data_IF_854865574591
#
_entry.id   IF_854865574591
#
_cell.length_a   1.000
_cell.length_b   1.000
_cell.length_c   1.000
_cell.angle_alpha   90.00
_cell.angle_beta   90.00
_cell.angle_gamma   90.00
#
_symmetry.space_group_name_H-M   'P 1'
#
loop_
_entity.id
_entity.type
_entity.pdbx_description
1 polymer ?
#
# COMPACT_ATOMS: atom_id res chain seq x y z
N UNK A 1 -17.36 -22.38 17.50
CA UNK A 1 -16.93 -22.62 16.98
C UNK A 1 -16.34 -23.26 16.60
N UNK A 2 -17.17 -23.60 16.61
CA UNK A 2 -16.87 -23.63 16.34
C UNK A 2 -17.32 -24.14 15.88
N UNK A 3 -17.89 -24.34 16.21
CA UNK A 3 -18.20 -24.82 15.27
C UNK A 3 -17.59 -25.52 15.41
N UNK A 4 -17.55 -26.05 15.60
CA UNK A 4 -17.36 -26.73 15.93
C UNK A 4 -17.15 -27.57 15.36
N UNK A 5 -18.14 -28.10 15.28
CA UNK A 5 -17.68 -28.73 15.05
C UNK A 5 -17.55 -28.45 14.58
N UNK A 6 -17.05 -30.37 15.02
CA UNK A 6 -17.33 -30.23 14.37
C UNK A 6 -17.51 -30.12 13.30
N UNK A 7 -17.75 -30.29 13.90
CA UNK A 7 -18.19 -29.78 12.57
C UNK A 7 -16.74 -29.02 12.38
N UNK A 8 -16.71 -29.59 10.85
CA UNK A 8 -15.55 -29.25 10.46
C UNK A 8 -15.65 -27.56 10.00
N UNK A 9 -15.50 -26.56 10.66
CA UNK A 9 -14.86 -25.10 10.66
C UNK A 9 -14.65 -24.63 8.87
N UNK A 10 -15.05 -24.29 8.62
CA UNK A 10 -15.01 -23.44 7.23
C UNK A 10 -13.31 -22.38 7.37
N UNK A 11 -12.59 -22.90 6.79
CA UNK A 11 -11.34 -22.16 6.62
C UNK A 11 -11.42 -21.04 6.21
N UNK A 12 -10.68 -19.73 6.59
CA UNK A 12 -11.13 -18.62 6.50
C UNK A 12 -9.55 -17.33 6.46
N UNK A 13 -9.71 -16.55 5.79
CA UNK A 13 -8.66 -15.29 5.94
C UNK A 13 -8.52 -14.69 6.97
N UNK A 14 -6.87 -14.38 7.60
CA UNK A 14 -6.94 -13.67 8.73
C UNK A 14 -6.29 -12.40 8.42
N UNK A 15 -5.33 -12.21 7.28
CA UNK A 15 -4.99 -11.02 7.27
C UNK A 15 -4.14 -11.12 5.73
N UNK A 16 -3.94 -9.93 5.61
CA UNK A 16 -3.43 -9.43 4.17
C UNK A 16 -1.59 -9.21 4.52
N UNK A 17 -0.61 -10.30 3.63
CA UNK A 17 0.72 -10.16 4.29
C UNK A 17 1.33 -9.22 3.43
N UNK A 18 1.06 -9.21 1.88
CA UNK A 18 1.40 -8.13 1.06
C UNK A 18 0.59 -8.12 0.01
N UNK A 19 0.65 -7.38 -0.74
CA UNK A 19 0.25 -6.61 -2.15
C UNK A 19 1.22 -6.81 -3.47
N UNK A 20 0.81 -6.63 -4.68
CA UNK A 20 2.28 -5.99 -5.23
C UNK A 20 1.46 -5.59 -6.57
N UNK A 21 2.41 -4.44 -7.09
CA UNK A 21 2.52 -3.12 -7.55
C UNK A 21 3.26 -3.11 -8.76
N UNK A 22 2.33 -2.69 -9.46
CA UNK A 22 3.51 -2.24 -10.95
C UNK A 22 4.03 -0.89 -10.73
N UNK A 23 4.97 -0.88 -11.29
CA UNK A 23 5.35 0.82 -11.28
C UNK A 23 6.14 0.34 -12.69
N UNK A 24 6.14 1.76 -12.96
CA UNK A 24 6.78 2.47 -14.48
C UNK A 24 8.24 2.57 -14.29
N UNK A 25 8.34 3.53 -13.05
CA UNK A 25 9.82 3.56 -12.90
C UNK A 25 10.28 3.24 -11.00
N UNK A 26 10.72 2.17 -10.77
CA UNK A 26 10.89 1.67 -9.94
C UNK A 26 11.81 2.60 -8.83
N UNK A 27 12.98 3.30 -9.36
CA UNK A 27 13.85 4.02 -8.37
C UNK A 27 12.78 5.32 -8.10
N UNK A 28 11.67 5.93 -8.87
CA UNK A 28 10.92 6.93 -8.18
C UNK A 28 10.45 6.47 -7.13
N UNK A 29 9.43 5.30 -7.45
CA UNK A 29 8.29 4.77 -6.91
C UNK A 29 9.13 4.61 -5.52
N UNK A 30 10.23 4.24 -5.15
CA UNK A 30 10.52 3.67 -4.19
C UNK A 30 10.97 5.12 -3.90
N UNK A 31 11.17 5.77 -4.06
CA UNK A 31 11.69 7.68 -3.60
C UNK A 31 10.07 7.99 -2.63
N UNK A 32 9.49 7.92 -3.41
CA UNK A 32 7.85 8.40 -2.69
C UNK A 32 7.45 7.81 -1.85
N UNK A 33 7.77 6.74 -1.90
CA UNK A 33 7.41 5.61 -0.79
C UNK A 33 8.19 5.76 0.09
N UNK A 34 9.37 6.00 0.46
CA UNK A 34 10.05 6.09 1.49
C UNK A 34 10.06 7.50 2.33
N UNK A 35 10.86 8.78 0.96
CA UNK A 35 10.67 9.65 1.94
C UNK A 35 9.36 10.42 2.16
N UNK A 36 8.25 10.16 1.04
CA UNK A 36 7.07 10.99 1.17
C UNK A 36 6.05 10.45 2.30
N UNK A 37 6.20 8.63 2.78
CA UNK A 37 5.23 8.04 2.92
C UNK A 37 5.93 7.55 4.01
N UNK A 38 7.34 7.45 4.34
CA UNK A 38 8.08 6.60 5.47
C UNK A 38 8.11 5.48 5.84
N UNK A 39 8.05 4.70 4.53
CA UNK A 39 8.09 3.17 4.32
C UNK A 39 9.86 2.97 4.39
N UNK A 40 9.69 1.62 4.75
CA UNK A 40 11.07 1.22 4.44
C UNK A 40 11.57 0.18 3.39
N UNK A 41 12.41 0.75 2.47
CA UNK A 41 12.79 -0.13 1.37
C UNK A 41 13.12 -1.48 1.28
N UNK A 42 13.29 -2.47 0.83
CA UNK A 42 14.18 -3.73 1.46
C UNK A 42 14.14 -4.10 -0.22
N UNK A 43 15.55 -4.55 -0.32
CA UNK A 43 16.08 -5.81 -1.69
C UNK A 43 15.79 -7.20 -1.45
N UNK A 44 15.67 -8.01 -1.94
CA UNK A 44 15.09 -9.35 -1.15
C UNK A 44 15.45 -10.27 -2.58
N UNK A 45 16.19 -11.50 -2.53
CA UNK A 45 16.47 -12.70 -3.16
C UNK A 45 14.92 -13.56 -3.21
N UNK A 46 14.27 -13.89 -4.26
CA UNK A 46 13.54 -15.27 -3.99
C UNK A 46 14.29 -16.73 -3.71
N UNK A 47 13.26 -17.24 -2.95
CA UNK A 47 14.52 -18.73 -2.44
C UNK A 47 14.75 -19.08 -4.06
N UNK A 48 13.59 -19.25 -5.30
CA UNK A 48 13.78 -20.11 -6.43
C UNK A 48 14.89 -19.33 -6.93
N UNK A 49 15.40 -17.91 -6.91
CA UNK A 49 16.56 -17.75 -7.70
C UNK A 49 15.62 -16.52 -8.28
N UNK A 50 16.21 -15.93 -9.49
CA UNK A 50 16.39 -15.12 -10.16
C UNK A 50 16.88 -13.67 -9.83
N UNK A 51 16.32 -12.31 -10.47
CA UNK A 51 16.63 -11.25 -9.86
C UNK A 51 16.32 -10.94 -8.93
N UNK A 52 16.97 -10.26 -7.82
CA UNK A 52 16.79 -9.31 -7.28
C UNK A 52 15.33 -8.29 -6.98
N UNK A 53 14.36 -8.44 -6.02
CA UNK A 53 12.94 -7.62 -5.88
C UNK A 53 12.99 -6.61 -5.35
N UNK A 54 12.21 -5.58 -5.46
CA UNK A 54 12.04 -4.43 -4.22
C UNK A 54 10.98 -4.89 -3.92
N UNK A 55 10.85 -4.38 -2.52
CA UNK A 55 9.58 -3.91 -1.35
C UNK A 55 9.74 -2.99 -0.53
N UNK A 56 8.41 -2.60 0.05
CA UNK A 56 7.81 -1.35 0.59
C UNK A 56 7.43 -1.66 1.72
N UNK A 57 8.41 -2.00 3.12
CA UNK A 57 7.61 -2.29 4.07
C UNK A 57 7.26 -1.29 5.40
N UNK A 58 5.79 -1.48 6.36
CA UNK A 58 5.04 -1.00 6.98
C UNK A 58 4.48 -1.38 7.84
N UNK A 59 4.21 -1.15 8.71
CA UNK A 59 4.19 -1.91 10.26
C UNK A 59 4.44 -3.22 9.44
N UNK A 60 3.31 -4.45 9.61
CA UNK A 60 3.96 -5.69 9.54
C UNK A 60 3.76 -5.99 7.81
N UNK A 61 3.45 -5.41 6.99
CA UNK A 61 2.85 -5.76 5.87
C UNK A 61 3.82 -4.72 4.92
N UNK A 62 3.55 -5.45 3.61
CA UNK A 62 4.72 -4.72 2.64
C UNK A 62 4.01 -4.54 1.27
N UNK A 63 4.90 -4.28 0.31
CA UNK A 63 4.20 -3.74 -1.37
C UNK A 63 5.63 -4.53 -1.82
N UNK A 64 5.15 -5.17 -2.27
CA UNK A 64 6.52 -6.14 -3.33
C UNK A 64 6.18 -5.35 -4.93
N UNK A 65 7.22 -4.35 -5.13
CA UNK A 65 7.04 -3.90 -7.15
C UNK A 65 7.55 -4.59 -7.47
N UNK A 66 6.55 -4.42 -8.59
CA UNK A 66 6.83 -4.84 -10.06
C UNK A 66 7.69 -3.94 -11.09
N UNK A 67 8.40 -4.34 -11.75
CA UNK A 67 8.75 -3.57 -12.92
C UNK A 67 7.94 -3.76 -14.14
N UNK A 68 6.91 -2.86 -14.64
CA UNK A 68 6.10 -2.80 -15.27
C UNK A 68 6.41 -3.12 -17.04
N UNK A 69 7.72 -2.97 -16.98
CA UNK A 69 8.34 -3.27 -18.26
C UNK A 69 9.08 -4.83 -18.46
N UNK A 70 9.07 -5.17 -17.33
CA UNK A 70 9.36 -6.53 -17.41
C UNK A 70 8.56 -7.92 -16.35
N UNK A 71 7.24 -7.75 -16.91
CA UNK A 71 6.59 -8.64 -16.29
C UNK A 71 6.89 -10.38 -16.51
N UNK A 72 6.57 -10.65 -15.23
CA UNK A 72 6.74 -12.31 -15.14
C UNK A 72 5.81 -13.20 -14.25
N UNK A 73 5.75 -14.25 -14.48
CA UNK A 73 4.19 -15.06 -13.71
C UNK A 73 4.86 -15.55 -12.56
N UNK A 74 3.98 -15.83 -11.27
CA UNK A 74 2.47 -15.48 -11.52
C UNK A 74 2.11 -13.76 -11.44
N UNK A 75 1.23 -13.63 -12.45
CA UNK A 75 0.81 -12.14 -11.97
C UNK A 75 -0.88 -11.59 -11.60
N UNK A 76 -1.24 -10.88 -11.77
CA UNK A 76 -2.26 -10.66 -11.66
C UNK A 76 -3.04 -10.99 -12.99
N UNK A 77 -4.16 -10.40 -13.88
CA UNK A 77 -4.70 -11.01 -15.35
C UNK A 77 -4.39 -9.75 -15.81
N UNK A 78 -4.79 -8.38 -15.27
CA UNK A 78 -4.32 -7.08 -16.21
C UNK A 78 -3.70 -6.43 -14.79
N UNK A 79 -2.44 -6.83 -14.78
CA UNK A 79 -1.19 -5.80 -14.10
C UNK A 79 -0.68 -4.97 -14.92
N UNK A 80 -1.43 -3.55 -14.32
CA UNK A 80 -1.08 -2.42 -14.62
C UNK A 80 -0.67 -1.03 -13.79
N UNK A 81 0.13 -0.24 -14.59
CA UNK A 81 0.47 1.10 -13.47
C UNK A 81 -0.50 1.89 -13.03
N UNK A 82 -0.30 1.88 -12.35
CA UNK A 82 -1.55 3.16 -11.68
C UNK A 82 -3.22 2.78 -11.57
N UNK A 83 -3.19 1.18 -11.05
CA UNK A 83 -4.60 0.84 -11.13
C UNK A 83 -4.63 0.32 -9.44
N UNK A 84 -4.02 0.82 -8.69
CA UNK A 84 -4.16 0.11 -7.18
C UNK A 84 -5.18 1.46 -6.43
N UNK A 85 -5.91 1.51 -5.64
CA UNK A 85 -6.58 2.17 -4.32
C UNK A 85 -6.29 1.46 -3.32
N UNK A 86 -5.39 2.13 -2.16
CA UNK A 86 -5.12 1.81 -1.00
C UNK A 86 -5.28 3.21 -0.28
N UNK A 87 -6.24 2.07 1.20
CA UNK A 87 -5.95 3.19 2.63
C UNK A 87 -5.41 2.82 2.83
N UNK A 88 -4.05 3.64 3.58
CA UNK A 88 -3.24 3.44 4.97
C UNK A 88 -3.51 4.15 5.80
N UNK A 89 -3.12 3.42 7.11
CA UNK A 89 -4.00 3.63 8.89
C UNK A 89 -2.63 4.78 9.20
N UNK A 90 -2.74 5.71 9.41
CA UNK A 90 -1.38 6.63 10.12
C UNK A 90 -1.88 7.24 11.66
N UNK A 91 -0.78 6.89 12.84
CA UNK A 91 -0.95 7.60 13.98
C UNK A 91 -0.90 9.02 14.30
N UNK A 92 0.16 9.42 13.48
CA UNK A 92 0.06 11.04 13.10
C UNK A 92 -1.14 11.38 12.20
N UNK A 93 -1.65 13.03 12.71
CA UNK A 93 -2.75 13.22 12.38
C UNK A 93 -2.64 13.84 11.54
N UNK A 94 -3.69 13.99 11.04
CA UNK A 94 -3.87 14.33 9.24
C UNK A 94 -3.83 15.94 9.48
N UNK A 95 -3.57 16.76 9.81
CA UNK A 95 -2.90 17.49 10.01
C UNK A 95 -1.66 17.82 9.80
N UNK A 96 -0.82 16.98 10.49
CA UNK A 96 0.86 17.07 10.43
C UNK A 96 1.22 16.43 9.00
N UNK A 97 0.06 15.60 8.38
CA UNK A 97 0.73 14.72 7.30
C UNK A 97 0.03 16.06 6.09
N UNK A 98 -1.12 17.23 6.15
CA UNK A 98 -1.29 18.21 5.45
C UNK A 98 0.26 18.94 5.28
N UNK A 99 0.87 19.39 6.20
CA UNK A 99 2.11 20.22 6.61
C UNK A 99 3.06 19.29 5.82
N UNK A 100 3.45 18.19 6.39
CA UNK A 100 4.24 17.26 5.78
C UNK A 100 4.54 17.01 4.33
N UNK A 101 3.04 16.50 3.31
CA UNK A 101 2.59 16.86 1.79
C UNK A 101 2.77 18.61 1.48
N UNK A 102 2.62 19.51 2.21
CA UNK A 102 2.71 20.76 1.23
C UNK A 102 4.37 21.06 1.32
N UNK A 103 5.15 20.47 2.46
CA UNK A 103 6.69 20.90 2.55
C UNK A 103 7.05 19.78 1.33
N UNK A 104 6.76 18.77 1.15
CA UNK A 104 6.85 18.19 -0.17
C UNK A 104 6.64 18.85 -1.41
N UNK A 105 5.69 19.45 -1.65
CA UNK A 105 4.97 19.32 -2.92
C UNK A 105 4.17 18.73 -3.45
N UNK A 106 3.92 17.76 -2.70
CA UNK A 106 2.61 16.95 -3.07
C UNK A 106 1.35 17.76 -2.76
N UNK A 107 0.64 17.69 -3.67
CA UNK A 107 -0.69 18.24 -3.59
C UNK A 107 -1.72 16.98 -2.78
N UNK A 108 -3.20 17.57 -2.14
CA UNK A 108 -3.88 16.77 -1.92
C UNK A 108 -5.00 16.89 -2.35
N UNK A 109 -5.39 15.82 -3.09
CA UNK A 109 -6.63 15.82 -4.41
C UNK A 109 -7.78 15.94 -3.79
N UNK A 110 -8.32 15.46 -2.74
CA UNK A 110 -9.22 15.77 -1.34
C UNK A 110 -9.19 15.67 -0.05
N UNK A 111 -9.88 15.90 0.78
CA UNK A 111 -10.60 15.72 2.33
C UNK A 111 -9.35 17.03 2.96
N UNK A 112 -9.23 16.81 4.03
CA UNK A 112 -9.91 15.83 5.14
C UNK A 112 -11.33 15.72 4.86
N UNK A 113 -11.60 14.67 4.60
CA UNK A 113 -12.85 13.80 4.66
C UNK A 113 -13.65 13.09 5.51
N UNK A 114 -14.51 12.47 5.57
CA UNK A 114 -15.29 11.38 6.29
C UNK A 114 -15.26 10.09 5.75
N UNK A 115 -14.87 8.90 6.39
CA UNK A 115 -15.19 7.89 5.78
C UNK A 115 -15.45 6.39 6.43
N UNK A 116 -15.37 5.82 5.98
CA UNK A 116 -15.69 4.11 6.70
C UNK A 116 -14.79 3.48 6.33
N UNK A 117 -13.93 3.01 7.71
CA UNK A 117 -12.91 2.13 7.33
C UNK A 117 -13.95 0.43 8.00
N UNK A 118 -12.71 0.10 8.15
CA UNK A 118 -12.66 -1.68 8.00
C UNK A 118 -13.33 -1.94 9.66
N UNK A 119 -12.79 -0.77 10.63
CA UNK A 119 -13.00 -0.78 12.08
C UNK A 119 -13.45 -0.03 12.74
N UNK A 120 -13.85 1.13 11.57
CA UNK A 120 -14.58 2.42 12.69
C UNK A 120 -14.19 3.44 11.13
N UNK A 121 -15.09 4.85 11.77
CA UNK A 121 -14.89 6.02 10.74
C UNK A 121 -13.54 6.46 10.62
N UNK A 122 -13.38 6.65 9.91
CA UNK A 122 -11.76 7.81 9.26
C UNK A 122 -12.01 9.18 9.45
N UNK A 123 -10.95 9.41 9.52
CA UNK A 123 -10.75 10.95 8.81
C UNK A 123 -9.62 10.98 7.43
N UNK A 124 -9.82 11.02 6.08
CA UNK A 124 -9.10 10.94 5.23
C UNK A 124 -8.58 11.89 4.40
N UNK A 125 -7.22 11.89 3.66
CA UNK A 125 -6.83 12.63 2.13
C UNK A 125 -6.48 11.86 1.44
N UNK A 126 -6.65 12.43 0.43
CA UNK A 126 -6.19 11.66 -0.94
C UNK A 126 -4.98 12.14 -1.49
N UNK A 127 -3.88 11.38 -2.30
CA UNK A 127 -2.71 11.80 -2.80
C UNK A 127 -2.79 10.88 -4.06
N UNK A 128 -2.09 11.23 -4.91
CA UNK A 128 -1.42 10.55 -5.94
C UNK A 128 -0.07 10.22 -6.10
N UNK A 129 0.64 8.66 -6.08
CA UNK A 129 1.59 8.51 -6.27
C UNK A 129 2.51 8.68 -7.58
N UNK A 130 3.53 8.36 -8.05
CA UNK A 130 4.45 8.51 -9.19
C UNK A 130 3.64 8.24 -10.32
N UNK A 131 2.67 7.09 -10.32
CA UNK A 131 2.17 6.16 -11.35
C UNK A 131 0.57 6.61 -11.55
N UNK A 132 0.10 7.26 -10.46
CA UNK A 132 -1.34 8.06 -10.64
C UNK A 132 -2.25 6.67 -9.55
N UNK A 133 -1.32 6.27 -8.90
CA UNK A 133 -2.06 5.20 -8.06
C UNK A 133 -2.57 6.48 -6.75
N UNK A 134 -3.74 5.93 -6.86
CA UNK A 134 -5.15 6.66 -5.54
C UNK A 134 -4.78 6.55 -4.10
N UNK A 135 -3.70 7.06 -3.01
CA UNK A 135 -3.19 6.91 -2.16
C UNK A 135 -4.37 7.92 -1.10
N UNK A 136 -5.05 6.80 0.09
CA UNK A 136 -5.83 7.43 0.95
C UNK A 136 -4.81 7.71 2.37
N UNK A 137 -4.62 8.27 3.11
CA UNK A 137 -4.09 8.30 4.28
C UNK A 137 -4.94 8.88 5.24
N UNK A 138 -5.62 8.05 6.55
CA UNK A 138 -6.11 8.10 7.37
C UNK A 138 -5.94 7.91 8.99
N UNK A 139 -6.57 8.58 9.70
CA UNK A 139 -7.06 8.25 11.14
C UNK A 139 -7.92 7.90 11.48
N UNK A 140 -8.11 6.30 12.50
CA UNK A 140 -9.88 6.45 13.08
C UNK A 140 -9.89 7.42 13.73
N UNK A 141 -11.22 7.81 13.86
CA UNK A 141 -11.88 9.14 14.59
C UNK A 141 -13.07 8.46 15.32
#
# INVERSE_FOLDING_TARGET
>A
MRWGQDQVDKPDIHSIDHIVMQAADIPETIKFYTEILGMTHIEFQPPTGGPVRQSLHFGAQKINLHDASAPFLPHARNPAVGSVDLCFITQQSIGDWQQHLANSGIVIEDGPVRKTGANGPLLSIYIRDPDGNLIEISNYI
#
